data_IF_792249434999
#
_entry.id   IF_792249434999
#
_cell.length_a   1.000
_cell.length_b   1.000
_cell.length_c   1.000
_cell.angle_alpha   90.00
_cell.angle_beta   90.00
_cell.angle_gamma   90.00
#
_symmetry.space_group_name_H-M   'P 1'
#
loop_
_entity.id
_entity.type
_entity.pdbx_description
1 polymer ?
#
# COMPACT_ATOMS: atom_id res chain seq x y z
N UNK A 1 -10.13 1.86 4.73
CA UNK A 1 -9.08 1.07 4.87
C UNK A 1 -9.38 0.47 3.33
N UNK A 2 -10.83 -0.02 2.61
CA UNK A 2 -10.86 -0.08 1.03
C UNK A 2 -10.18 0.42 0.12
N UNK A 3 -9.58 1.97 0.58
CA UNK A 3 -8.98 2.47 -0.60
C UNK A 3 -7.06 2.52 -0.77
N UNK A 4 -7.07 2.26 0.51
CA UNK A 4 -5.42 1.26 -0.04
C UNK A 4 -5.35 -0.08 0.31
N UNK A 5 -6.80 -0.87 0.17
CA UNK A 5 -6.33 -2.01 -0.93
C UNK A 5 -6.83 -2.10 -2.26
N UNK A 6 -7.51 -0.81 -2.76
CA UNK A 6 -7.78 -0.64 -4.19
C UNK A 6 -6.67 -0.37 -4.56
N UNK A 7 -5.86 1.04 -4.42
CA UNK A 7 -4.40 0.93 -5.08
C UNK A 7 -3.48 0.47 -5.09
N UNK A 8 -3.25 -0.59 -3.89
CA UNK A 8 -1.99 -1.41 -4.03
C UNK A 8 -2.37 -2.28 -4.43
N UNK A 9 -3.37 -2.97 -5.52
CA UNK A 9 -4.46 -3.84 -6.19
C UNK A 9 -3.94 -2.81 -8.09
N UNK A 10 -4.49 -1.81 -7.65
CA UNK A 10 -3.96 -0.96 -8.97
C UNK A 10 -2.21 -0.73 -9.39
N UNK A 11 -1.87 -1.16 -8.73
CA UNK A 11 -0.46 -1.22 -8.80
C UNK A 11 0.44 -2.79 -8.43
N UNK A 12 -0.65 -3.51 -8.73
CA UNK A 12 0.09 -4.92 -8.37
C UNK A 12 1.20 -5.39 -9.10
N UNK A 13 1.41 -4.60 -10.66
CA UNK A 13 2.46 -5.24 -11.49
C UNK A 13 3.41 -4.52 -11.55
N UNK A 14 3.60 -3.26 -10.69
CA UNK A 14 4.59 -2.33 -10.46
C UNK A 14 5.47 -3.00 -9.08
N UNK A 15 4.48 -3.70 -8.62
CA UNK A 15 5.20 -4.29 -7.11
C UNK A 15 5.98 -5.69 -7.56
N UNK A 16 5.30 -6.28 -8.66
CA UNK A 16 6.10 -7.62 -8.92
C UNK A 16 7.25 -7.42 -9.88
N UNK A 17 7.27 -6.01 -10.58
CA UNK A 17 8.56 -5.84 -11.72
C UNK A 17 9.67 -5.13 -10.79
N UNK A 18 9.11 -4.54 -9.77
CA UNK A 18 10.58 -4.10 -9.40
C UNK A 18 10.68 -4.66 -8.10
N UNK A 19 12.59 -4.90 -8.10
CA UNK A 19 12.85 -5.44 -6.45
C UNK A 19 12.45 -4.74 -5.56
N UNK A 20 12.13 -5.41 -4.40
CA UNK A 20 11.99 -5.10 -3.19
C UNK A 20 12.30 -3.51 -2.57
N UNK A 21 13.52 -3.80 -2.80
CA UNK A 21 14.11 -2.28 -2.67
C UNK A 21 13.65 -1.29 -3.17
N UNK A 22 12.98 -0.89 -3.96
CA UNK A 22 12.65 -0.22 -4.84
C UNK A 22 11.03 0.12 -4.56
N UNK A 23 10.39 -0.85 -3.65
CA UNK A 23 9.02 -0.58 -3.44
C UNK A 23 8.77 0.45 -2.79
N UNK A 24 9.37 0.93 -1.67
CA UNK A 24 9.20 2.28 -1.25
C UNK A 24 9.00 3.57 -1.92
N UNK A 25 9.30 3.53 -3.43
CA UNK A 25 8.69 4.22 -4.49
C UNK A 25 7.24 4.22 -4.98
N UNK A 26 6.81 2.72 -4.59
CA UNK A 26 5.36 2.63 -5.23
C UNK A 26 4.63 2.66 -3.72
N UNK A 27 4.75 2.62 -2.54
CA UNK A 27 4.47 3.08 -1.57
C UNK A 27 4.19 4.11 -1.31
N UNK A 28 4.96 5.62 -1.60
CA UNK A 28 5.08 6.55 -1.64
C UNK A 28 4.12 7.41 -2.86
N UNK A 29 3.86 6.74 -4.27
CA UNK A 29 2.82 7.20 -5.15
C UNK A 29 1.62 6.88 -4.21
N UNK A 30 1.72 5.46 -4.11
CA UNK A 30 -0.35 5.02 -3.30
C UNK A 30 -0.29 6.24 -2.30
N UNK A 31 0.74 7.25 -1.13
CA UNK A 31 0.46 7.35 -0.15
C UNK A 31 -0.22 9.11 -0.46
N UNK A 32 0.90 8.94 -1.69
CA UNK A 32 0.04 11.06 -2.73
C UNK A 32 -1.14 10.19 -2.61
N UNK A 33 -1.74 9.46 -3.40
CA UNK A 33 -2.83 9.35 -4.09
C UNK A 33 -3.91 8.69 -2.65
N UNK A 34 -3.85 8.31 -1.93
CA UNK A 34 -4.78 8.19 -0.46
C UNK A 34 -5.32 9.77 -0.17
N UNK A 35 -4.11 10.82 -0.48
CA UNK A 35 -4.07 12.03 0.23
C UNK A 35 -4.88 12.71 -0.75
N UNK A 36 -4.64 12.66 -2.30
CA UNK A 36 -5.52 13.07 -3.24
C UNK A 36 -6.97 12.68 -3.51
N UNK A 37 -6.83 11.44 -3.08
CA UNK A 37 -8.36 10.88 -3.69
C UNK A 37 -9.78 11.19 -2.12
N UNK A 38 -9.05 11.13 -0.91
CA UNK A 38 -9.47 11.15 0.68
C UNK A 38 -9.28 12.20 1.82
N UNK A 39 -8.05 13.29 1.13
CA UNK A 39 -7.66 13.86 2.29
C UNK A 39 -6.71 13.11 3.08
N UNK A 40 -6.41 11.80 3.19
CA UNK A 40 -5.70 11.20 4.28
C UNK A 40 -4.22 11.17 4.11
N UNK A 41 -3.95 12.05 5.31
CA UNK A 41 -2.22 12.23 5.22
C UNK A 41 -1.34 10.85 6.04
N UNK A 42 -0.78 9.98 5.21
CA UNK A 42 -0.19 8.91 5.45
C UNK A 42 1.44 8.75 4.66
N UNK A 43 2.05 8.16 5.40
CA UNK A 43 3.73 7.99 4.95
C UNK A 43 3.21 7.07 4.49
N UNK A 44 4.41 6.86 2.96
CA UNK A 44 4.64 5.47 2.79
C UNK A 44 4.88 4.05 3.69
N UNK A 45 5.68 4.28 4.74
CA UNK A 45 5.77 3.30 5.81
C UNK A 45 4.59 2.95 6.08
N UNK A 46 3.71 4.00 6.92
CA UNK A 46 2.50 3.73 7.35
C UNK A 46 1.84 2.94 6.48
N UNK A 47 1.76 2.91 5.00
CA UNK A 47 1.07 2.58 4.05
C UNK A 47 1.23 1.18 4.05
N UNK A 48 2.80 0.93 4.02
CA UNK A 48 2.88 -0.52 3.68
C UNK A 48 2.82 -1.55 5.23
N UNK A 49 3.03 -0.63 6.34
CA UNK A 49 2.96 -1.52 7.56
C UNK A 49 1.42 -1.75 7.67
N UNK A 50 0.20 -1.24 7.33
CA UNK A 50 -0.89 -1.09 7.55
C UNK A 50 -1.60 -2.59 6.11
N UNK A 51 -0.87 -2.25 4.86
CA UNK A 51 -1.27 -3.49 4.32
C UNK A 51 -0.57 -4.69 4.65
N UNK A 52 0.24 -4.53 5.66
CA UNK A 52 1.14 -6.02 6.08
C UNK A 52 0.28 -6.67 7.37
N UNK A 53 -0.12 -5.73 7.62
CA UNK A 53 -1.39 -5.98 9.10
C UNK A 53 -2.52 -6.58 8.41
N UNK A 54 -3.23 -5.71 7.12
CA UNK A 54 -3.88 -6.52 6.43
C UNK A 54 -4.01 -7.90 5.91
N UNK A 55 -2.92 -7.63 5.59
CA UNK A 55 -2.27 -9.34 4.63
C UNK A 55 -2.16 -10.67 5.67
N UNK A 56 -1.26 -9.94 6.72
CA UNK A 56 -0.70 -11.17 7.39
C UNK A 56 -2.04 -11.50 8.51
N UNK A 57 -2.65 -10.50 9.08
CA UNK A 57 -3.66 -10.24 10.30
C UNK A 57 -4.80 -10.91 9.58
N UNK A 58 -5.11 -11.39 7.96
CA UNK A 58 -5.95 -12.11 7.80
C UNK A 58 -5.09 -13.51 7.65
N UNK A 59 -4.07 -13.69 7.34
CA UNK A 59 -3.14 -15.20 7.51
C UNK A 59 -3.70 -15.74 8.78
N UNK A 60 -4.04 -14.93 9.79
CA UNK A 60 -3.98 -15.22 11.74
C UNK A 60 -5.15 -15.25 11.75
N UNK A 61 -6.45 -15.30 11.08
CA UNK A 61 -7.52 -15.31 11.30
C UNK A 61 -7.93 -16.78 10.80
N UNK A 62 -7.26 -17.45 10.15
CA UNK A 62 -7.39 -18.95 10.21
C UNK A 62 -7.62 -19.96 11.04
#
# INVERSE_FOLDING_TARGET
ASELIRLRRENHDDFEFVLNNHHERIWRTISNQLFLNRGFIASSSQCYRKWYTLKYGYKNLK
#
